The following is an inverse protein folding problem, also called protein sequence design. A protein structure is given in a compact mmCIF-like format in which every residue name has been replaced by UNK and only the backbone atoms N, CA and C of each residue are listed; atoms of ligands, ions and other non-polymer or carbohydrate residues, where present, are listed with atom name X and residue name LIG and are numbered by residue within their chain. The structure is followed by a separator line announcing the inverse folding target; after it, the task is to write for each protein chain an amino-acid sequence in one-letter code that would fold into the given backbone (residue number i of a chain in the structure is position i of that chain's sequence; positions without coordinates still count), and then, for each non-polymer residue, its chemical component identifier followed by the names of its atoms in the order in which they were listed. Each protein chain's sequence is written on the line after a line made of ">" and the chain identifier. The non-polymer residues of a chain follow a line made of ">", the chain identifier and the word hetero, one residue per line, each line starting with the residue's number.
data_IF_976835600027
#
_entry.id   IF_976835600027
#
_cell.length_a   1.000
_cell.length_b   1.000
_cell.length_c   1.000
_cell.angle_alpha   90.00
_cell.angle_beta   90.00
_cell.angle_gamma   90.00
#
_symmetry.space_group_name_H-M   'P 1'
#
loop_
_entity.id
_entity.type
_entity.pdbx_description
1 polymer ?
#
# COMPACT_ATOMS: atom_id res chain seq x y z
N UNK A 1 80.04 0.95 40.54
CA UNK A 1 78.92 2.46 40.55
C UNK A 1 78.62 2.21 39.44
N UNK A 2 77.64 2.59 38.95
CA UNK A 2 76.15 2.58 39.21
C UNK A 2 75.28 2.35 37.78
N UNK A 3 74.17 1.54 37.71
CA UNK A 3 73.21 1.20 36.77
C UNK A 3 72.32 1.94 37.33
N UNK A 4 72.26 3.10 36.02
CA UNK A 4 70.94 4.22 36.59
C UNK A 4 70.01 4.19 34.95
N UNK A 5 70.02 3.87 33.86
CA UNK A 5 69.13 4.16 33.27
C UNK A 5 68.63 2.91 32.42
N UNK A 6 67.59 2.69 33.05
CA UNK A 6 66.24 1.78 32.65
C UNK A 6 64.78 1.41 32.99
N UNK A 7 64.51 2.50 33.71
CA UNK A 7 62.98 2.36 33.98
C UNK A 7 61.97 3.56 33.34
N UNK A 8 62.55 4.46 32.39
CA UNK A 8 61.61 5.24 31.87
C UNK A 8 60.70 4.96 30.60
N UNK A 9 60.82 3.72 30.02
CA UNK A 9 60.49 3.57 28.96
C UNK A 9 59.24 2.44 28.50
N UNK A 10 58.62 1.57 29.97
CA UNK A 10 57.33 1.14 30.37
C UNK A 10 56.17 1.81 30.71
N UNK A 11 56.52 3.35 31.03
CA UNK A 11 55.22 4.02 30.82
C UNK A 11 54.06 4.53 30.00
N UNK A 12 55.00 5.29 29.06
CA UNK A 12 54.41 5.90 27.52
C UNK A 12 53.99 4.38 26.87
N UNK A 13 53.91 3.50 27.16
CA UNK A 13 53.56 2.01 25.96
C UNK A 13 51.95 2.01 26.29
N UNK A 14 51.65 2.23 28.11
CA UNK A 14 50.51 2.21 28.30
C UNK A 14 49.17 3.28 28.09
N UNK A 15 49.99 4.42 28.16
CA UNK A 15 49.28 6.04 28.04
C UNK A 15 48.97 5.97 26.24
N UNK A 16 49.47 5.62 25.39
CA UNK A 16 49.63 5.24 23.80
C UNK A 16 48.05 4.58 23.45
N UNK A 17 48.23 3.02 24.11
CA UNK A 17 47.04 2.46 23.86
C UNK A 17 45.68 3.06 24.51
N UNK A 18 45.69 3.90 25.80
CA UNK A 18 44.82 4.16 26.56
C UNK A 18 44.04 4.94 25.22
N UNK A 19 44.64 5.64 24.53
CA UNK A 19 44.46 7.32 23.05
C UNK A 19 43.73 5.92 22.67
N UNK A 20 44.08 5.07 21.58
CA UNK A 20 43.99 4.34 20.70
C UNK A 20 42.39 3.74 20.16
N UNK A 21 42.03 3.65 21.61
CA UNK A 21 40.93 2.59 22.29
C UNK A 21 40.03 3.87 22.43
N UNK A 22 40.39 4.91 22.76
CA UNK A 22 39.20 6.36 22.85
C UNK A 22 39.03 6.87 21.48
N UNK A 23 39.84 6.76 20.78
CA UNK A 23 39.43 7.26 19.11
C UNK A 23 38.61 6.03 18.70
N UNK A 24 38.91 5.08 18.49
CA UNK A 24 37.98 4.18 18.03
C UNK A 24 36.35 3.74 18.34
N UNK A 25 35.99 4.33 19.38
CA UNK A 25 34.82 3.87 19.37
C UNK A 25 33.61 5.42 19.28
N UNK A 26 34.82 6.63 19.00
CA UNK A 26 33.91 7.80 18.64
C UNK A 26 33.73 7.77 16.77
N UNK A 27 33.94 6.99 16.29
CA UNK A 27 33.93 6.51 14.91
C UNK A 27 32.62 5.38 14.44
N UNK A 28 32.51 5.09 15.60
CA UNK A 28 31.10 3.37 15.67
C UNK A 28 29.78 4.32 15.95
N UNK A 29 29.77 5.36 15.89
CA UNK A 29 28.35 6.01 15.10
C UNK A 29 27.89 5.36 13.56
N UNK A 30 27.52 4.03 14.00
CA UNK A 30 26.38 3.93 12.82
C UNK A 30 25.12 4.50 12.61
N UNK A 31 24.98 5.67 11.50
CA UNK A 31 23.92 6.23 11.37
C UNK A 31 22.62 5.79 11.76
N UNK A 32 22.03 5.90 12.92
CA UNK A 32 20.69 5.28 13.13
C UNK A 32 20.08 6.59 12.34
N UNK A 33 18.61 5.61 11.98
CA UNK A 33 17.47 6.68 11.38
C UNK A 33 17.40 7.95 12.78
N UNK A 34 17.44 8.81 12.62
CA UNK A 34 16.87 9.98 13.41
C UNK A 34 17.71 10.92 14.63
N UNK A 35 19.01 10.33 14.78
CA UNK A 35 20.01 10.95 15.42
C UNK A 35 20.12 12.38 15.25
N UNK A 36 20.65 12.85 14.50
CA UNK A 36 21.47 14.14 14.44
C UNK A 36 21.22 14.84 13.23
N UNK A 37 20.32 15.06 12.54
CA UNK A 37 20.12 16.38 11.79
C UNK A 37 19.00 17.10 12.27
N UNK A 38 19.40 18.30 12.38
CA UNK A 38 18.85 19.86 12.69
C UNK A 38 17.50 19.93 12.27
N UNK A 39 16.80 20.06 13.36
CA UNK A 39 15.41 20.01 12.17
C UNK A 39 15.09 21.88 12.40
N UNK A 40 15.11 22.15 11.35
CA UNK A 40 14.92 23.47 11.33
C UNK A 40 13.70 23.42 12.12
N UNK A 41 13.18 25.01 12.11
CA UNK A 41 11.99 25.41 12.53
C UNK A 41 10.71 24.89 11.73
N UNK A 42 10.65 24.16 10.83
CA UNK A 42 9.80 23.66 10.05
C UNK A 42 10.25 22.21 9.85
N UNK A 43 9.73 21.25 10.38
CA UNK A 43 10.11 19.84 11.06
C UNK A 43 10.41 18.80 9.31
N UNK A 44 10.40 19.21 8.43
CA UNK A 44 11.05 18.89 6.87
C UNK A 44 12.58 18.02 7.05
N UNK A 45 12.60 17.43 7.05
CA UNK A 45 13.07 16.09 6.79
C UNK A 45 14.34 16.66 5.76
N UNK A 46 15.55 17.57 5.81
CA UNK A 46 16.09 18.09 5.11
C UNK A 46 17.43 16.65 4.34
N UNK A 47 16.44 15.58 4.57
CA UNK A 47 18.14 14.27 3.95
C UNK A 47 16.93 14.43 2.21
N UNK A 48 17.95 14.35 1.10
CA UNK A 48 17.94 13.37 0.18
C UNK A 48 17.63 12.55 0.33
N UNK A 49 15.94 11.95 0.12
CA UNK A 49 16.12 10.55 0.43
C UNK A 49 15.85 9.56 -0.87
N UNK A 50 16.73 8.96 -0.74
CA UNK A 50 16.92 8.31 -1.89
C UNK A 50 15.83 7.00 -2.04
N UNK A 51 14.84 7.20 -2.89
CA UNK A 51 13.55 6.12 -2.29
C UNK A 51 14.09 5.59 -4.07
N UNK A 52 14.81 4.42 -3.78
CA UNK A 52 15.26 3.53 -4.69
C UNK A 52 14.86 3.14 -6.05
N UNK A 53 14.08 2.45 -6.34
CA UNK A 53 12.97 1.89 -7.25
C UNK A 53 11.70 2.61 -6.89
N UNK A 54 11.31 3.82 -6.03
CA UNK A 54 10.65 4.31 -5.64
C UNK A 54 10.08 5.71 -6.30
N UNK A 55 8.42 5.94 -5.51
CA UNK A 55 8.40 7.59 -5.48
C UNK A 55 8.01 8.20 -4.37
N UNK A 56 8.10 8.81 -4.44
CA UNK A 56 7.71 10.34 -3.49
C UNK A 56 6.65 11.09 -3.50
N UNK A 57 5.18 10.99 -2.85
CA UNK A 57 4.39 11.92 -3.38
C UNK A 57 4.72 13.25 -2.00
N UNK A 58 5.22 14.32 -2.09
CA UNK A 58 5.75 15.29 -1.36
C UNK A 58 4.59 16.25 -1.00
N UNK A 59 3.16 16.07 -1.44
CA UNK A 59 2.30 16.87 -1.21
C UNK A 59 1.59 15.79 -0.12
N UNK A 60 1.51 14.64 -0.42
CA UNK A 60 0.86 13.58 0.73
C UNK A 60 1.87 13.17 1.80
N UNK A 61 3.21 13.06 2.01
CA UNK A 61 4.28 12.52 2.51
C UNK A 61 4.34 10.95 2.54
N UNK A 62 3.88 11.02 1.39
CA UNK A 62 3.52 8.92 0.95
C UNK A 62 4.95 8.39 0.27
N UNK A 63 5.23 7.45 0.63
CA UNK A 63 6.56 6.81 0.03
C UNK A 63 5.68 5.63 -0.36
N UNK A 64 5.91 5.39 -1.89
CA UNK A 64 6.05 4.41 -2.45
C UNK A 64 7.20 3.28 -3.15
N UNK A 65 7.50 1.89 -3.16
CA UNK A 65 8.54 1.41 -3.71
C UNK A 65 7.61 -0.11 -4.22
N UNK A 66 7.96 -0.55 -5.21
CA UNK A 66 7.56 -1.27 -6.41
C UNK A 66 8.78 -2.39 -6.63
N UNK A 67 8.36 -3.58 -6.63
CA UNK A 67 9.18 -4.89 -6.56
C UNK A 67 8.77 -6.05 -7.29
N UNK A 68 9.33 -5.99 -8.40
CA UNK A 68 8.87 -7.43 -9.43
C UNK A 68 9.24 -8.69 -9.41
N UNK A 69 8.82 -9.61 -8.76
CA UNK A 69 9.78 -10.66 -8.08
C UNK A 69 9.50 -11.81 -9.32
N UNK A 70 8.03 -11.92 -9.90
CA UNK A 70 8.05 -12.37 -10.94
C UNK A 70 7.72 -12.48 -12.20
N UNK A 71 8.77 -12.51 -13.12
CA UNK A 71 7.83 -12.46 -14.88
C UNK A 71 7.65 -13.47 -15.64
N UNK A 72 6.65 -13.79 -16.05
CA UNK A 72 5.97 -15.10 -16.87
C UNK A 72 6.66 -14.41 -18.20
N UNK A 73 7.26 -14.50 -18.70
CA UNK A 73 7.90 -14.09 -20.06
C UNK A 73 6.69 -15.52 -21.29
N UNK A 74 5.93 -14.71 -22.15
CA UNK A 74 5.12 -14.97 -23.40
C UNK A 74 3.87 -15.56 -23.01
N UNK A 75 3.40 -15.29 -21.67
CA UNK A 75 2.15 -15.42 -21.47
C UNK A 75 1.54 -14.30 -22.81
N UNK A 76 0.23 -14.55 -23.14
CA UNK A 76 -0.48 -13.48 -23.69
C UNK A 76 -0.79 -12.16 -23.22
N UNK A 77 -1.07 -11.99 -21.82
CA UNK A 77 -0.37 -11.05 -21.16
C UNK A 77 0.47 -11.06 -20.02
N UNK A 78 1.74 -10.54 -20.32
CA UNK A 78 2.63 -10.52 -19.15
C UNK A 78 2.23 -10.51 -17.35
N UNK A 79 2.34 -11.64 -17.34
CA UNK A 79 1.64 -12.14 -15.97
C UNK A 79 3.16 -11.85 -15.28
N UNK A 80 3.16 -10.76 -14.46
CA UNK A 80 3.52 -10.10 -12.90
C UNK A 80 3.25 -10.35 -11.78
N UNK A 81 4.34 -10.71 -11.04
CA UNK A 81 4.18 -10.74 -9.24
C UNK A 81 4.97 -9.07 -8.52
N UNK A 82 4.12 -8.73 -8.51
CA UNK A 82 5.08 -7.02 -8.09
C UNK A 82 4.71 -7.01 -6.91
N UNK A 83 5.19 -7.14 -5.85
CA UNK A 83 5.23 -6.65 -4.39
C UNK A 83 5.01 -4.43 -4.09
N UNK A 84 4.15 -3.90 -3.71
CA UNK A 84 4.13 -2.66 -3.71
C UNK A 84 4.22 -2.58 -2.50
N UNK A 85 5.10 -1.55 -1.87
CA UNK A 85 5.39 -0.99 -0.76
C UNK A 85 4.82 0.16 -0.23
N UNK A 86 3.96 0.55 0.74
CA UNK A 86 3.53 2.12 1.03
C UNK A 86 3.71 2.32 2.52
N UNK A 87 4.08 3.75 2.45
CA UNK A 87 4.34 4.45 3.79
C UNK A 87 3.63 4.18 4.67
N UNK A 88 1.90 4.34 4.43
CA UNK A 88 0.95 4.56 5.12
C UNK A 88 0.15 3.10 5.47
N UNK A 89 0.49 1.92 4.34
CA UNK A 89 -0.17 0.97 3.93
C UNK A 89 0.89 -0.65 4.23
N UNK A 90 2.05 -0.58 4.05
CA UNK A 90 2.55 -1.68 4.65
C UNK A 90 2.79 -2.48 3.15
N UNK A 91 3.29 -3.69 2.86
CA UNK A 91 2.93 -4.18 1.99
C UNK A 91 1.80 -4.87 1.28
N UNK A 92 1.77 -4.65 -0.26
CA UNK A 92 0.72 -5.36 -0.82
C UNK A 92 1.19 -5.59 -2.13
N UNK A 93 0.46 -6.43 -3.20
CA UNK A 93 1.06 -6.88 -4.17
C UNK A 93 -0.09 -6.27 -5.42
N UNK A 94 0.16 -6.64 -6.30
CA UNK A 94 -0.45 -5.62 -7.62
C UNK A 94 -1.80 -6.63 -7.87
N UNK A 95 -2.14 -8.19 -7.17
CA UNK A 95 -3.43 -8.69 -7.15
C UNK A 95 -4.21 -8.35 -6.06
N UNK A 96 -3.69 -7.83 -4.61
CA UNK A 96 -4.79 -7.44 -3.86
C UNK A 96 -5.25 -6.00 -4.21
N UNK A 97 -6.30 -6.78 -4.49
CA UNK A 97 -8.19 -5.94 -4.78
C UNK A 97 -9.27 -5.95 -4.01
N UNK A 98 -9.76 -5.40 -3.35
CA UNK A 98 -10.55 -5.29 -1.97
C UNK A 98 -11.89 -4.80 -2.47
N UNK A 99 -12.99 -5.10 -2.72
CA UNK A 99 -14.22 -4.40 -2.42
C UNK A 99 -14.88 -4.41 -0.90
N UNK A 100 -14.71 -3.13 -0.64
CA UNK A 100 -15.57 -3.16 0.55
C UNK A 100 -17.02 -2.10 0.78
N UNK A 101 -17.83 -2.71 1.64
CA UNK A 101 -19.26 -1.65 1.64
C UNK A 101 -18.75 -0.47 2.21
N UNK A 102 -19.74 0.68 1.43
CA UNK A 102 -19.18 1.69 2.22
C UNK A 102 -20.51 2.02 2.81
N UNK A 103 -20.72 2.21 4.07
CA UNK A 103 -21.70 2.29 5.00
C UNK A 103 -21.36 3.64 6.22
N UNK A 104 -22.31 4.10 6.62
CA UNK A 104 -22.74 5.63 8.19
C UNK A 104 -22.15 5.13 9.09
N UNK A 105 -22.15 3.74 9.29
CA UNK A 105 -20.94 3.05 10.48
C UNK A 105 -22.60 3.40 11.68
N UNK A 106 -23.76 3.20 11.44
CA UNK A 106 -24.70 3.25 13.07
C UNK A 106 -25.50 2.03 12.34
N UNK A 107 -25.85 0.79 12.50
CA UNK A 107 -26.61 -0.25 12.82
C UNK A 107 -27.45 -0.53 13.82
N UNK A 108 -27.19 0.44 14.90
CA UNK A 108 -27.62 0.56 16.65
C UNK A 108 -29.18 0.72 16.44
N UNK A 109 -29.67 1.05 15.62
CA UNK A 109 -31.33 1.04 15.93
C UNK A 109 -32.18 0.92 14.86
N UNK A 110 -33.10 0.15 14.95
CA UNK A 110 -34.48 -0.36 14.39
C UNK A 110 -34.93 0.53 13.26
N UNK A 111 -34.51 1.46 12.26
CA UNK A 111 -34.03 2.06 10.95
C UNK A 111 -34.07 0.87 9.90
N UNK A 112 -35.03 1.10 8.18
CA UNK A 112 -35.14 0.29 7.61
C UNK A 112 -33.57 -0.06 6.60
N UNK A 113 -33.59 -1.60 6.56
CA UNK A 113 -32.42 -2.23 6.12
C UNK A 113 -31.31 -1.38 5.08
N UNK A 114 -31.73 -0.36 4.50
CA UNK A 114 -31.16 0.18 3.10
C UNK A 114 -31.11 1.53 3.36
N UNK A 115 -31.22 2.58 4.35
CA UNK A 115 -30.69 3.80 4.67
C UNK A 115 -29.36 4.07 4.70
N UNK A 116 -28.43 3.29 5.15
CA UNK A 116 -27.08 3.23 6.08
C UNK A 116 -25.55 2.50 4.43
N UNK A 117 -26.87 1.95 3.60
CA UNK A 117 -25.95 1.79 2.71
C UNK A 117 -25.52 2.77 1.58
N UNK A 118 -24.60 3.50 1.34
CA UNK A 118 -24.56 4.68 0.39
C UNK A 118 -23.11 4.31 -0.66
N UNK A 119 -23.08 2.48 -1.04
CA UNK A 119 -22.26 1.85 -2.10
C UNK A 119 -20.92 1.67 -2.00
N UNK A 120 -20.13 1.36 -2.57
CA UNK A 120 -18.70 0.63 -2.19
C UNK A 120 -17.36 1.31 -2.27
N UNK A 121 -16.50 0.92 -1.72
CA UNK A 121 -15.18 1.58 -1.48
C UNK A 121 -14.15 0.55 -2.55
N UNK A 122 -13.37 0.33 -3.30
CA UNK A 122 -12.50 -0.35 -4.25
C UNK A 122 -11.02 0.05 -3.17
N UNK A 123 -10.68 -0.53 -2.79
CA UNK A 123 -9.15 -0.60 -2.69
C UNK A 123 -8.43 -1.54 -4.14
N UNK A 124 -7.45 -0.42 -4.02
CA UNK A 124 -6.90 -0.56 -5.60
C UNK A 124 -5.43 -1.08 -4.77
N UNK A 125 -4.79 -1.91 -5.50
CA UNK A 125 -3.03 -2.32 -4.67
C UNK A 125 -2.29 -1.51 -5.18
N UNK A 126 -2.42 -0.29 -5.38
CA UNK A 126 -1.74 0.85 -5.48
C UNK A 126 -1.89 1.67 -4.29
N UNK A 127 -3.02 1.21 -3.15
CA UNK A 127 -3.14 1.78 -1.93
C UNK A 127 -4.37 3.19 -2.15
N UNK A 128 -4.87 3.16 -3.16
CA UNK A 128 -5.93 4.54 -3.53
C UNK A 128 -6.90 3.39 -2.98
N UNK A 129 -7.77 4.23 -2.66
CA UNK A 129 -9.10 4.16 -1.85
C UNK A 129 -10.44 4.55 -2.52
N UNK A 130 -11.14 4.03 -3.69
CA UNK A 130 -11.83 5.45 -4.17
C UNK A 130 -13.46 4.82 -4.18
N UNK A 131 -14.48 5.33 -3.69
CA UNK A 131 -15.76 5.30 -2.89
C UNK A 131 -16.36 5.39 -4.68
N UNK A 132 -17.29 4.32 -4.50
CA UNK A 132 -18.21 4.17 -5.59
C UNK A 132 -19.64 4.25 -5.22
N UNK A 133 -20.80 5.36 -5.28
CA UNK A 133 -21.68 5.46 -4.54
C UNK A 133 -23.05 5.13 -5.36
N UNK A 134 -23.80 4.93 -4.89
CA UNK A 134 -25.18 3.79 -4.73
C UNK A 134 -25.82 4.76 -6.46
N UNK A 135 -26.62 4.05 -6.81
CA UNK A 135 -27.23 4.53 -8.48
C UNK A 135 -28.47 5.08 -7.86
N UNK A 136 -29.24 4.74 -7.06
CA UNK A 136 -30.49 5.26 -5.90
C UNK A 136 -30.19 5.50 -4.87
N UNK A 137 -31.04 6.51 -4.00
CA UNK A 137 -31.19 6.33 -2.32
C UNK A 137 -31.70 5.27 -1.92
N UNK A 138 -32.64 4.59 -2.32
CA UNK A 138 -33.12 3.05 -1.69
C UNK A 138 -32.75 1.97 -2.06
N UNK A 139 -31.73 1.64 -2.22
CA UNK A 139 -31.12 0.95 -3.18
C UNK A 139 -30.49 -0.25 -2.40
N UNK A 140 -30.67 -1.30 -2.18
CA UNK A 140 -30.12 -2.25 -0.87
C UNK A 140 -28.73 -2.64 -1.62
N UNK A 141 -27.98 -3.09 -0.63
CA UNK A 141 -26.68 -3.92 -1.02
C UNK A 141 -26.49 -4.77 -2.12
N UNK A 142 -25.75 -5.03 -3.04
CA UNK A 142 -25.67 -5.43 -4.57
C UNK A 142 -26.76 -5.19 -5.07
N UNK A 143 -27.43 -3.99 -5.27
CA UNK A 143 -28.04 -3.75 -6.17
C UNK A 143 -27.45 -3.37 -7.86
N UNK A 144 -28.28 -4.32 -8.72
CA UNK A 144 -27.77 -4.12 -9.85
C UNK A 144 -27.83 -2.85 -10.47
N UNK A 145 -26.67 -2.00 -11.57
CA UNK A 145 -26.39 -0.53 -11.34
C UNK A 145 -25.08 -0.01 -11.64
N UNK A 146 -24.95 0.85 -12.11
CA UNK A 146 -23.72 1.68 -12.62
C UNK A 146 -23.52 2.11 -11.62
N UNK A 147 -22.72 2.63 -10.63
CA UNK A 147 -21.92 3.43 -9.54
C UNK A 147 -21.15 4.50 -9.91
N UNK A 148 -21.52 5.33 -8.98
CA UNK A 148 -20.75 6.62 -9.78
C UNK A 148 -19.56 6.99 -8.96
N UNK A 149 -18.23 7.49 -9.51
CA UNK A 149 -16.92 7.98 -8.66
C UNK A 149 -16.96 8.88 -8.54
N UNK A 150 -16.42 9.98 -8.11
CA UNK A 150 -16.17 11.07 -7.55
C UNK A 150 -15.75 11.80 -9.15
N UNK A 151 -15.69 13.14 -9.28
CA UNK A 151 -15.12 13.71 -10.56
C UNK A 151 -13.49 13.26 -10.54
N UNK A 152 -13.43 13.00 -12.06
CA UNK A 152 -11.99 12.87 -12.28
C UNK A 152 -11.61 11.14 -12.20
N UNK A 153 -11.96 10.17 -11.85
CA UNK A 153 -11.86 9.07 -11.84
C UNK A 153 -13.03 8.23 -13.07
N UNK A 154 -11.86 8.05 -13.84
CA UNK A 154 -12.51 7.37 -15.15
C UNK A 154 -12.74 6.16 -15.14
N UNK A 155 -12.57 5.43 -14.00
CA UNK A 155 -13.10 4.14 -13.85
C UNK A 155 -14.31 3.53 -13.03
N UNK A 156 -15.29 2.97 -13.50
CA UNK A 156 -16.28 2.73 -13.47
C UNK A 156 -16.63 1.20 -12.72
N UNK A 157 -17.62 1.43 -11.61
CA UNK A 157 -18.15 0.29 -10.80
C UNK A 157 -19.20 -0.12 -11.55
N UNK A 158 -19.83 -1.20 -11.70
CA UNK A 158 -21.09 -1.74 -12.05
C UNK A 158 -21.06 -3.39 -11.51
N UNK A 159 -22.57 -3.11 -10.45
CA UNK A 159 -22.94 -4.09 -10.57
C UNK A 159 -23.83 -5.05 -11.01
N UNK A 160 -24.01 -6.29 -11.78
CA UNK A 160 -24.62 -6.91 -12.65
C UNK A 160 -25.66 -8.64 -11.97
N UNK A 161 -26.54 -8.77 -12.20
CA UNK A 161 -27.32 -10.20 -12.07
C UNK A 161 -26.38 -11.02 -12.99
N UNK A 162 -26.09 -12.28 -12.54
CA UNK A 162 -25.81 -13.54 -13.07
C UNK A 162 -26.66 -14.28 -13.37
N UNK A 163 -26.87 -15.37 -14.69
CA UNK A 163 -28.00 -15.67 -14.98
C UNK A 163 -28.90 -17.25 -13.90
N UNK A 164 -27.36 -17.39 -12.34
CA UNK A 164 -28.15 -18.22 -11.75
C UNK A 164 -28.61 -17.61 -10.03
N UNK A 165 -28.88 -16.14 -10.63
CA UNK A 165 -29.68 -14.89 -9.40
C UNK A 165 -28.45 -14.55 -8.60
N UNK A 166 -27.33 -14.97 -8.84
CA UNK A 166 -26.23 -14.11 -7.75
C UNK A 166 -25.93 -13.07 -8.83
N UNK A 167 -25.18 -12.23 -7.96
CA UNK A 167 -24.56 -10.72 -8.40
C UNK A 167 -22.76 -11.35 -8.49
N UNK A 168 -22.40 -9.97 -9.64
CA UNK A 168 -20.92 -9.81 -9.26
C UNK A 168 -20.32 -8.14 -9.79
N UNK A 169 -19.88 -7.95 -8.70
CA UNK A 169 -19.17 -6.55 -8.74
C UNK A 169 -18.29 -6.90 -9.65
N UNK A 170 -18.09 -5.42 -11.03
CA UNK A 170 -17.00 -4.89 -12.40
C UNK A 170 -16.79 -3.87 -11.85
N UNK A 171 -15.29 -3.87 -11.51
CA UNK A 171 -14.50 -2.40 -11.97
C UNK A 171 -14.06 -2.73 -13.35
N UNK A 172 -14.60 -1.96 -14.25
CA UNK A 172 -14.22 -1.33 -15.42
C UNK A 172 -13.14 -0.14 -15.47
N UNK A 173 -11.62 -0.46 -16.04
CA UNK A 173 -10.54 0.23 -15.82
C UNK A 173 -10.55 1.24 -17.19
N UNK A 174 -9.79 1.93 -17.28
CA UNK A 174 -9.52 2.81 -18.15
C UNK A 174 -8.38 2.22 -19.88
N UNK A 175 -7.73 1.52 -19.19
CA UNK A 175 -7.20 0.36 -20.10
C UNK A 175 -8.00 -0.91 -21.36
N UNK A 176 -9.32 -0.67 -20.73
CA UNK A 176 -10.49 -1.51 -20.85
C UNK A 176 -10.56 -3.10 -20.06
N UNK A 177 -9.38 -3.50 -19.09
CA UNK A 177 -9.64 -4.36 -18.27
C UNK A 177 -10.84 -4.35 -17.52
N UNK A 178 -10.78 -5.20 -16.52
CA UNK A 178 -12.09 -5.73 -15.96
C UNK A 178 -11.92 -6.28 -14.69
N UNK A 179 -12.04 -5.99 -13.30
CA UNK A 179 -11.23 -6.68 -12.06
C UNK A 179 -13.25 -7.31 -11.74
N UNK A 180 -13.11 -8.22 -11.33
CA UNK A 180 -14.71 -8.80 -10.75
C UNK A 180 -14.35 -9.25 -9.03
N UNK A 181 -15.72 -9.06 -9.17
CA UNK A 181 -15.80 -9.17 -7.04
C UNK A 181 -16.71 -10.33 -7.18
N UNK A 182 -16.91 -11.24 -6.33
CA UNK A 182 -18.21 -11.99 -6.09
C UNK A 182 -18.97 -10.61 -5.22
N UNK A 183 -20.55 -10.83 -5.56
CA UNK A 183 -21.39 -9.63 -4.67
C UNK A 183 -22.06 -10.54 -4.14
N UNK A 184 -22.69 -10.51 -3.13
CA UNK A 184 -23.81 -11.38 -2.80
C UNK A 184 -24.75 -10.07 -2.08
N UNK A 185 -26.14 -10.69 -2.37
CA UNK A 185 -27.00 -9.96 -2.23
C UNK A 185 -27.70 -9.30 -0.40
N UNK A 186 -27.74 -8.34 -0.17
CA UNK A 186 -28.33 -8.37 1.23
C UNK A 186 -27.34 -8.77 2.48
N UNK A 187 -26.13 -9.33 2.48
CA UNK A 187 -25.27 -8.87 3.45
C UNK A 187 -23.69 -8.31 3.23
N UNK A 188 -23.28 -7.30 4.13
CA UNK A 188 -22.12 -6.90 4.37
C UNK A 188 -21.03 -7.61 3.48
N UNK A 189 -20.49 -6.78 2.28
CA UNK A 189 -19.82 -7.35 1.64
C UNK A 189 -18.17 -6.66 1.85
N UNK A 190 -17.28 -7.39 2.18
CA UNK A 190 -15.83 -7.79 2.28
C UNK A 190 -15.77 -8.72 1.53
N UNK A 191 -15.08 -8.09 0.41
CA UNK A 191 -14.88 -9.67 -0.70
C UNK A 191 -13.35 -9.15 -1.70
N UNK A 192 -12.92 -9.93 -1.74
CA UNK A 192 -11.30 -9.47 -2.87
C UNK A 192 -11.84 -10.12 -4.20
N UNK A 193 -11.15 -9.63 -4.72
CA UNK A 193 -11.50 -9.99 -6.48
C UNK A 193 -11.53 -11.67 -7.03
N UNK A 194 -11.94 -11.92 -7.82
CA UNK A 194 -11.68 -13.19 -8.11
C UNK A 194 -11.66 -14.02 -9.27
N UNK A 195 -11.67 -12.68 -10.67
CA UNK A 195 -10.88 -12.40 -11.31
C UNK A 195 -10.28 -11.48 -12.09
N UNK A 196 -9.44 -11.13 -12.63
CA UNK A 196 -9.10 -9.71 -13.49
C UNK A 196 -9.32 -10.33 -15.02
N UNK A 197 -9.92 -9.86 -16.05
CA UNK A 197 -9.88 -9.55 -17.25
C UNK A 197 -9.45 -8.98 -18.34
N UNK A 198 -8.48 -8.98 -19.04
CA UNK A 198 -7.66 -7.77 -20.24
C UNK A 198 -8.92 -7.39 -21.62
N UNK A 199 -8.42 -6.41 -22.12
CA UNK A 199 -8.96 -5.89 -23.07
C UNK A 199 -9.64 -6.76 -24.18
N UNK A 200 -8.93 -7.93 -23.99
CA UNK A 200 -9.29 -8.83 -24.99
C UNK A 200 -10.20 -10.54 -24.72
N UNK A 201 -10.61 -9.97 -23.42
CA UNK A 201 -11.40 -11.03 -22.99
C UNK A 201 -10.46 -12.39 -22.48
N UNK A 202 -9.42 -12.27 -22.39
CA UNK A 202 -8.95 -13.32 -21.06
C UNK A 202 -8.95 -12.67 -19.55
N UNK A 203 -8.95 -14.08 -19.08
CA UNK A 203 -9.60 -13.90 -17.84
C UNK A 203 -8.26 -14.69 -16.88
N UNK A 204 -7.98 -14.44 -15.75
CA UNK A 204 -6.95 -14.60 -14.78
C UNK A 204 -7.88 -14.94 -13.27
N UNK A 205 -8.27 -15.58 -12.81
CA UNK A 205 -8.93 -16.55 -11.75
C UNK A 205 -7.89 -16.36 -10.59
N UNK A 206 -8.30 -15.74 -9.55
CA UNK A 206 -7.82 -15.29 -7.67
C UNK A 206 -8.10 -16.15 -7.29
N UNK A 207 -8.00 -16.87 -6.81
CA UNK A 207 -8.26 -18.30 -5.86
C UNK A 207 -7.47 -17.90 -4.53
#
# INVERSE_FOLDING_TARGET
>A
MQTWFSRASRWSAIFASIYLVAITSALAQTPGPGGDTPTGVSGGFGGTMQVGSGSADPYEMNFTRSVTDVVVPGSVIPFTYTRIWNSRGGWSDNWSWELVENDTGDQSGGGGVNDFFLGYRVHYPDGRVVTFSKPANNDPPGAVGTYSSATGIVDRFVVVALPDGSHEGRLLLSDGSVVKFAVSAGVGIDTYASSIVDPHGLAVTLT
#
